data_IF_061656182875
#
_entry.id   IF_061656182875
#
_cell.length_a   1.000
_cell.length_b   1.000
_cell.length_c   1.000
_cell.angle_alpha   90.00
_cell.angle_beta   90.00
_cell.angle_gamma   90.00
#
_symmetry.space_group_name_H-M   'P 1'
#
loop_
_entity.id
_entity.type
_entity.pdbx_description
1 polymer ?
#
# COMPACT_ATOMS: atom_id res chain seq x y z
N UNK A 1 4.88 -8.53 13.87
CA UNK A 1 4.81 -7.72 12.92
C UNK A 1 3.69 -6.96 12.54
N UNK A 2 4.16 -5.64 12.52
CA UNK A 2 2.80 -4.60 11.24
C UNK A 2 3.05 -4.77 10.39
N UNK A 3 2.60 -5.01 9.30
CA UNK A 3 1.99 -4.65 7.84
C UNK A 3 2.14 -3.01 8.00
N UNK A 4 3.44 -2.79 6.61
CA UNK A 4 3.52 -1.27 6.59
C UNK A 4 3.03 -1.28 5.25
N UNK A 5 3.39 -1.92 3.81
CA UNK A 5 3.00 -2.11 2.53
C UNK A 5 3.13 -3.19 2.07
N UNK A 6 2.33 -3.38 0.62
CA UNK A 6 2.54 -4.38 -0.10
C UNK A 6 3.10 -4.48 -1.59
N UNK A 7 3.98 -5.04 -1.81
CA UNK A 7 4.73 -4.23 -3.57
C UNK A 7 4.48 -5.31 -4.08
N UNK A 8 3.86 -5.29 -5.21
CA UNK A 8 4.56 -6.78 -6.33
C UNK A 8 5.17 -6.71 -7.03
N UNK A 9 5.69 -7.63 -7.65
CA UNK A 9 7.34 -8.41 -8.06
C UNK A 9 7.25 -9.43 -8.90
N UNK A 10 6.37 -8.91 -10.18
CA UNK A 10 5.57 -9.82 -11.07
C UNK A 10 4.75 -10.80 -10.92
N UNK A 11 4.61 -12.27 -10.39
CA UNK A 11 3.63 -13.19 -10.41
C UNK A 11 3.87 -13.30 -8.66
N UNK A 12 4.86 -12.35 -8.01
CA UNK A 12 4.77 -12.27 -6.56
C UNK A 12 4.89 -11.27 -5.86
N UNK A 13 4.38 -10.85 -4.08
CA UNK A 13 4.06 -9.67 -3.91
C UNK A 13 5.01 -10.01 -2.60
N UNK A 14 5.71 -8.98 -1.90
CA UNK A 14 6.65 -8.30 -0.84
C UNK A 14 5.63 -8.16 0.14
N UNK A 15 5.03 -8.49 0.63
CA UNK A 15 4.41 -7.84 2.21
C UNK A 15 6.13 -7.30 3.40
N UNK A 16 5.78 -5.83 3.09
CA UNK A 16 6.90 -5.38 3.93
C UNK A 16 6.19 -5.04 5.36
N UNK A 17 6.72 -5.38 6.10
CA UNK A 17 6.78 -5.14 7.64
C UNK A 17 7.62 -4.71 8.68
N UNK A 18 7.10 -4.69 9.69
CA UNK A 18 8.71 -3.55 10.83
C UNK A 18 9.65 -4.12 10.93
N UNK A 19 9.44 -5.82 10.91
CA UNK A 19 10.89 -6.52 11.53
C UNK A 19 11.23 -6.83 10.06
N UNK A 20 10.53 -7.46 9.12
CA UNK A 20 11.34 -7.78 7.75
C UNK A 20 10.33 -8.06 6.65
N UNK A 21 10.47 -8.43 5.51
CA UNK A 21 9.74 -8.71 4.37
C UNK A 21 9.69 -10.35 4.24
N UNK A 22 8.15 -10.42 3.42
CA UNK A 22 8.26 -11.65 3.27
C UNK A 22 7.76 -11.50 1.74
N UNK A 23 7.50 -13.06 0.76
CA UNK A 23 7.54 -13.07 -0.35
C UNK A 23 6.64 -14.18 -0.70
N UNK A 24 5.52 -13.66 -1.04
CA UNK A 24 4.25 -14.83 -1.71
C UNK A 24 4.20 -14.57 -3.34
N UNK A 25 3.83 -15.65 -3.45
CA UNK A 25 3.18 -16.19 -4.74
C UNK A 25 1.34 -15.69 -4.45
N UNK A 26 0.90 -14.36 -5.19
CA UNK A 26 -0.26 -14.00 -5.32
C UNK A 26 -0.56 -12.50 -5.85
N UNK A 27 -1.50 -12.22 -6.20
CA UNK A 27 -2.06 -11.33 -7.24
C UNK A 27 -2.44 -10.14 -6.27
N UNK A 28 -2.33 -8.85 -6.50
CA UNK A 28 -2.28 -7.69 -5.94
C UNK A 28 -4.44 -7.49 -5.74
N UNK A 29 -5.03 -8.06 -6.24
CA UNK A 29 -6.22 -8.60 -6.23
C UNK A 29 -7.01 -9.49 -5.48
N UNK A 30 -6.20 -10.75 -5.41
CA UNK A 30 -6.13 -11.58 -4.54
C UNK A 30 -5.90 -11.38 -2.92
N UNK A 31 -4.96 -9.97 -2.89
CA UNK A 31 -4.53 -9.76 -1.54
C UNK A 31 -5.44 -8.60 -1.15
N UNK A 32 -5.54 -8.12 -1.91
CA UNK A 32 -7.04 -6.85 -1.39
C UNK A 32 -8.31 -7.24 -0.85
N UNK A 33 -8.49 -8.63 -1.88
CA UNK A 33 -10.05 -9.34 -1.00
C UNK A 33 -9.77 -10.31 0.12
N UNK A 34 -8.69 -10.58 0.32
CA UNK A 34 -8.15 -10.72 2.18
C UNK A 34 -8.09 -10.23 3.06
N UNK A 35 -7.35 -8.72 2.34
CA UNK A 35 -7.71 -8.16 3.73
C UNK A 35 -8.35 -7.20 3.51
N UNK A 36 -9.78 -7.56 4.60
CA UNK A 36 -10.98 -6.84 4.49
C UNK A 36 -10.69 -5.66 5.13
N UNK A 37 -9.86 -5.43 5.70
CA UNK A 37 -9.20 -4.39 6.67
C UNK A 37 -9.02 -2.46 6.36
N UNK A 38 -9.73 -2.13 6.70
CA UNK A 38 -10.11 -0.42 6.40
C UNK A 38 -9.00 0.18 6.73
N UNK A 39 -7.99 -0.63 7.19
CA UNK A 39 -6.68 0.48 7.22
C UNK A 39 -5.30 0.65 6.25
N UNK A 40 -6.31 -0.89 4.72
CA UNK A 40 -5.18 -1.23 3.63
C UNK A 40 -5.92 -0.41 2.53
N UNK A 41 -5.97 0.39 1.64
CA UNK A 41 -6.09 0.98 0.61
C UNK A 41 -4.83 0.53 -0.61
N UNK A 42 -5.47 0.39 -1.77
CA UNK A 42 -4.38 0.21 -2.99
C UNK A 42 -4.17 1.59 -2.98
N UNK A 43 -3.17 2.30 -3.37
CA UNK A 43 -2.61 3.27 -4.13
C UNK A 43 -1.39 3.13 -5.54
N UNK A 44 -1.42 2.77 -5.84
CA UNK A 44 -0.89 1.88 -6.75
C UNK A 44 -1.53 0.50 -7.71
N UNK A 45 -1.19 0.28 -9.09
CA UNK A 45 -1.19 -1.37 -9.83
C UNK A 45 -0.15 -2.00 -9.19
N UNK A 46 0.67 -1.62 -8.46
CA UNK A 46 2.18 -2.53 -7.81
C UNK A 46 2.01 -2.01 -6.12
N UNK A 47 1.16 -1.65 -5.60
CA UNK A 47 0.81 -1.38 -4.20
C UNK A 47 -0.59 -1.05 -3.27
N UNK A 48 -0.44 -1.68 -2.14
CA UNK A 48 -1.06 -1.35 -1.47
C UNK A 48 -0.72 -1.34 -0.14
N UNK A 49 -1.43 -0.27 1.00
CA UNK A 49 -0.24 0.40 1.93
C UNK A 49 -1.46 0.55 3.28
N UNK A 50 -0.61 0.08 4.23
CA UNK A 50 -1.85 0.86 5.51
C UNK A 50 -1.48 2.28 5.53
N UNK A 51 -2.23 2.93 5.69
CA UNK A 51 -2.89 4.39 5.95
C UNK A 51 -2.27 4.63 7.44
N UNK A 52 -2.30 3.97 8.66
CA UNK A 52 -1.65 3.66 9.36
C UNK A 52 -0.33 4.00 9.70
N UNK A 53 0.47 3.65 8.64
CA UNK A 53 1.90 3.92 8.43
C UNK A 53 2.11 5.12 7.53
N UNK A 54 1.72 5.34 7.04
CA UNK A 54 2.31 6.76 6.37
C UNK A 54 3.29 8.20 7.13
N UNK A 55 3.98 7.87 6.32
CA UNK A 55 5.04 9.37 7.23
C UNK A 55 5.11 10.43 6.56
N UNK A 56 4.53 10.40 5.02
CA UNK A 56 4.26 11.89 4.36
C UNK A 56 3.32 11.94 2.84
N UNK A 57 2.87 12.69 2.78
CA UNK A 57 2.15 12.75 1.23
C UNK A 57 2.81 13.76 0.64
N UNK A 58 3.59 13.87 -0.80
CA UNK A 58 4.15 14.77 -1.88
C UNK A 58 3.55 14.30 -2.91
N UNK A 59 2.91 15.33 -3.61
CA UNK A 59 2.04 15.21 -4.71
C UNK A 59 0.96 13.76 -5.38
N UNK A 60 1.88 13.07 -5.65
CA UNK A 60 1.53 11.77 -6.16
C UNK A 60 2.82 10.56 -5.83
N UNK A 61 3.04 10.70 -4.74
CA UNK A 61 4.21 10.20 -3.85
C UNK A 61 3.61 9.91 -2.34
N UNK A 62 3.55 8.94 -1.82
CA UNK A 62 3.72 8.99 0.13
C UNK A 62 5.08 8.44 0.25
N UNK A 63 5.66 8.33 1.70
CA UNK A 63 6.69 8.13 2.40
C UNK A 63 6.08 6.80 3.37
N UNK A 64 6.42 5.66 3.26
CA UNK A 64 6.03 4.62 4.37
C UNK A 64 7.45 3.89 4.50
N UNK A 65 7.93 4.02 5.60
CA UNK A 65 9.12 3.30 6.38
C UNK A 65 10.62 3.59 5.86
N UNK A 66 10.59 4.84 5.43
CA UNK A 66 11.83 5.21 3.65
C UNK A 66 11.34 4.84 2.83
N UNK A 67 10.31 3.63 2.85
CA UNK A 67 9.91 3.90 0.95
C UNK A 67 9.12 4.83 0.41
N UNK A 68 9.82 5.47 -0.63
CA UNK A 68 8.19 6.25 -1.87
C UNK A 68 7.88 5.47 -2.71
N UNK A 69 6.59 5.48 -2.62
CA UNK A 69 5.54 4.34 -3.21
C UNK A 69 4.70 5.70 -3.87
N UNK A 70 4.53 5.29 -5.59
CA UNK A 70 3.85 6.06 -6.12
C UNK A 70 2.35 5.87 -5.88
N UNK A 71 1.55 7.45 -6.05
CA UNK A 71 0.09 7.44 -6.43
C UNK A 71 -0.36 7.49 -7.45
N UNK A 72 -0.94 6.35 -8.47
CA UNK A 72 -1.69 6.22 -9.42
C UNK A 72 -2.37 7.14 -9.55
N UNK A 73 -2.95 8.02 -10.66
CA UNK A 73 -4.17 8.77 -10.76
C UNK A 73 -5.33 8.03 -10.41
N UNK A 74 -5.70 7.17 -10.78
CA UNK A 74 -6.98 6.16 -10.66
C UNK A 74 -6.76 6.06 -9.29
N UNK A 75 -5.86 5.81 -8.59
CA UNK A 75 -6.02 5.42 -6.99
C UNK A 75 -6.24 7.03 -6.04
N UNK A 76 -5.99 7.61 -6.78
CA UNK A 76 -5.70 9.16 -5.63
C UNK A 76 -6.99 9.67 -4.75
N UNK A 77 -8.00 9.52 -5.89
CA UNK A 77 -9.08 9.85 -4.96
C UNK A 77 -9.73 9.28 -3.86
N UNK A 78 -9.46 7.68 -4.27
CA UNK A 78 -9.80 7.41 -3.16
C UNK A 78 -9.08 7.22 -2.01
N UNK A 79 -7.94 7.32 -2.16
CA UNK A 79 -6.72 7.60 -1.06
C UNK A 79 -6.89 8.63 -0.47
N UNK A 80 -7.67 10.05 -1.00
CA UNK A 80 -7.56 11.03 -0.69
C UNK A 80 -8.70 11.05 0.97
N UNK A 81 -9.86 10.30 -0.22
CA UNK A 81 -11.34 10.29 0.77
C UNK A 81 -11.37 9.40 1.83
N UNK A 82 -10.39 8.30 1.79
CA UNK A 82 -9.64 7.27 3.28
C UNK A 82 -9.09 8.42 4.10
N UNK A 83 -8.33 9.27 4.08
CA UNK A 83 -7.70 9.82 4.65
C UNK A 83 -8.64 11.25 5.27
N UNK A 84 -9.85 11.01 4.88
CA UNK A 84 -10.66 12.47 5.35
C UNK A 84 -9.88 13.76 4.83
N UNK A 85 -9.11 13.75 3.60
CA UNK A 85 -9.14 15.14 3.20
C UNK A 85 -9.42 16.15 2.45
N UNK A 86 -10.91 15.89 1.72
CA UNK A 86 -11.48 16.07 1.03
C UNK A 86 -13.00 15.32 1.82
#
# INVERSE_FOLDING_TARGET
ALINYIEANGDYATISTTEKNYTIYSTMKSLEDKIKNVSFVRVHRSFIININKINDIEDNTLLINKKIIPIGASYKNVLMKRLNIV
#
